data_IF_045861456036
#
_entry.id   IF_045861456036
#
_cell.length_a   1.000
_cell.length_b   1.000
_cell.length_c   1.000
_cell.angle_alpha   90.00
_cell.angle_beta   90.00
_cell.angle_gamma   90.00
#
_symmetry.space_group_name_H-M   'P 1'
#
loop_
_entity.id
_entity.type
_entity.pdbx_description
1 polymer ?
#
# COMPACT_ATOMS: atom_id res chain seq x y z
N UNK A 1 -29.32 4.60 -17.81
CA UNK A 1 -28.54 3.31 -16.27
C UNK A 1 -26.82 3.81 -16.32
N UNK A 2 -26.96 5.30 -15.96
CA UNK A 2 -25.84 5.83 -15.90
C UNK A 2 -25.61 6.60 -15.26
N UNK A 3 -25.84 6.79 -13.98
CA UNK A 3 -25.69 7.83 -13.01
C UNK A 3 -25.46 7.13 -11.28
N UNK A 4 -26.20 5.67 -11.42
CA UNK A 4 -25.44 4.94 -10.12
C UNK A 4 -24.51 4.18 -9.87
N UNK A 5 -23.66 4.17 -10.74
CA UNK A 5 -22.13 3.34 -10.92
C UNK A 5 -21.26 4.66 -10.80
N UNK A 6 -21.80 5.78 -10.85
CA UNK A 6 -20.40 7.01 -10.92
C UNK A 6 -20.40 7.61 -8.89
N UNK A 7 -21.64 6.91 -8.34
CA UNK A 7 -22.06 7.22 -6.75
C UNK A 7 -21.17 6.26 -6.27
N UNK A 8 -21.86 5.47 -6.43
CA UNK A 8 -21.14 4.05 -5.64
C UNK A 8 -19.50 4.07 -5.55
N UNK A 9 -18.87 4.43 -6.99
CA UNK A 9 -17.63 4.96 -7.63
C UNK A 9 -16.84 6.16 -6.31
N UNK A 10 -17.88 6.89 -5.77
CA UNK A 10 -17.34 8.21 -4.89
C UNK A 10 -17.47 8.15 -4.00
N UNK A 11 -18.44 7.28 -3.45
CA UNK A 11 -18.75 6.62 -1.68
C UNK A 11 -17.64 5.41 -1.73
N UNK A 12 -17.11 4.69 -2.39
CA UNK A 12 -16.12 3.77 -2.35
C UNK A 12 -14.38 4.61 -2.30
N UNK A 13 -14.38 5.57 -1.32
CA UNK A 13 -13.01 6.21 -1.29
C UNK A 13 -12.65 6.48 0.52
N UNK A 14 -11.31 6.34 0.60
CA UNK A 14 -10.72 6.14 1.91
C UNK A 14 -9.40 6.31 1.97
N UNK A 15 -8.51 6.11 2.93
CA UNK A 15 -7.36 5.79 3.10
C UNK A 15 -7.05 4.86 3.26
N UNK A 16 -6.05 4.25 2.42
CA UNK A 16 -5.44 2.78 1.89
C UNK A 16 -4.54 3.07 3.23
N UNK A 17 -4.56 1.52 3.51
CA UNK A 17 -3.32 1.51 4.69
C UNK A 17 -2.08 0.77 3.73
N UNK A 18 -1.24 1.17 3.68
CA UNK A 18 0.10 0.51 3.05
C UNK A 18 1.30 -0.05 4.34
N UNK A 19 2.32 0.68 4.44
CA UNK A 19 3.43 -0.27 5.40
C UNK A 19 2.64 -0.06 6.78
N UNK A 20 2.82 -1.02 7.40
CA UNK A 20 2.38 -0.83 9.09
C UNK A 20 3.10 -1.52 9.93
N UNK A 21 4.27 -0.29 11.31
CA UNK A 21 4.64 -0.37 11.07
C UNK A 21 5.01 -1.64 12.78
N UNK A 22 5.85 -2.66 13.08
CA UNK A 22 5.95 -3.25 14.35
C UNK A 22 5.62 -2.64 15.50
N UNK A 23 4.56 -3.13 16.28
CA UNK A 23 4.24 -2.55 18.00
C UNK A 23 4.28 -0.83 17.56
N UNK A 24 3.50 -0.43 16.42
CA UNK A 24 2.68 0.79 16.35
C UNK A 24 1.31 0.46 16.86
N UNK A 25 0.77 1.91 17.10
CA UNK A 25 -0.89 1.95 17.15
C UNK A 25 -1.50 1.60 16.09
N UNK A 26 -1.45 1.33 15.09
CA UNK A 26 -1.80 0.79 13.66
C UNK A 26 -1.64 -0.99 13.61
N UNK A 27 -0.54 -0.88 14.21
CA UNK A 27 -0.22 -2.72 14.51
C UNK A 27 -1.08 -3.09 15.85
N UNK A 28 -0.84 -2.56 16.50
CA UNK A 28 -1.97 -2.74 17.86
C UNK A 28 -3.81 -3.08 17.76
N UNK A 29 -4.36 -2.40 16.73
CA UNK A 29 -5.48 -2.51 16.60
C UNK A 29 -5.66 -3.96 15.28
N UNK A 30 -4.63 -3.99 14.81
CA UNK A 30 -4.22 -4.86 13.65
C UNK A 30 -5.26 -4.43 12.18
N UNK A 31 -4.49 -3.12 12.14
CA UNK A 31 -4.72 -2.56 10.64
C UNK A 31 -3.71 -3.69 9.68
N UNK A 32 -3.87 -4.18 8.49
CA UNK A 32 -4.18 -4.81 7.34
C UNK A 32 -3.51 -3.93 5.98
N UNK A 33 -2.40 -4.36 5.92
CA UNK A 33 -1.63 -3.47 4.73
C UNK A 33 -2.05 -4.08 3.36
N UNK A 34 -2.62 -2.85 2.77
CA UNK A 34 -2.94 -3.31 1.17
C UNK A 34 -4.61 -3.01 1.33
N UNK A 35 -5.16 -3.98 1.85
CA UNK A 35 -6.50 -4.84 2.36
C UNK A 35 -7.82 -3.54 3.21
N UNK A 36 -6.78 -2.77 4.09
CA UNK A 36 -7.79 -1.90 4.95
C UNK A 36 -7.67 -0.33 4.64
N UNK A 37 -8.82 -0.03 4.51
CA UNK A 37 -8.86 1.86 4.18
C UNK A 37 -9.60 2.30 5.27
N UNK A 38 -9.36 3.15 6.35
CA UNK A 38 -9.94 4.39 6.87
C UNK A 38 -11.01 4.87 6.10
N UNK A 39 -12.03 4.85 6.61
CA UNK A 39 -13.26 5.51 5.76
C UNK A 39 -13.67 6.53 6.89
N UNK A 40 -13.53 6.49 8.04
CA UNK A 40 -14.15 7.29 8.61
C UNK A 40 -13.23 7.14 10.00
N UNK A 41 -13.40 8.16 10.36
CA UNK A 41 -12.89 8.46 11.80
C UNK A 41 -13.64 9.91 12.97
N UNK A 42 -13.89 9.20 14.19
CA UNK A 42 -14.66 10.17 15.15
C UNK A 42 -15.79 10.58 14.66
N UNK A 43 -16.28 10.00 13.52
CA UNK A 43 -18.14 9.99 13.14
C UNK A 43 -17.68 10.93 11.59
N UNK A 44 -16.66 11.51 11.73
CA UNK A 44 -16.70 11.88 10.09
C UNK A 44 -16.09 11.33 9.60
N UNK A 45 -16.68 10.91 7.78
CA UNK A 45 -16.50 9.95 6.47
C UNK A 45 -15.42 10.82 6.33
N UNK A 46 -14.31 9.71 5.47
CA UNK A 46 -13.30 10.49 5.30
C UNK A 46 -13.34 10.40 3.03
N UNK A 47 -14.07 11.18 2.50
CA UNK A 47 -14.18 10.78 1.36
C UNK A 47 -13.58 11.44 0.48
N UNK A 48 -12.81 12.79 0.86
CA UNK A 48 -12.16 13.02 0.16
C UNK A 48 -10.26 13.23 0.58
N UNK A 49 -9.65 13.77 -0.22
CA UNK A 49 -8.25 13.84 0.08
C UNK A 49 -8.16 15.29 0.51
N UNK A 50 -8.34 15.64 2.12
CA UNK A 50 -8.04 16.63 2.85
C UNK A 50 -6.98 16.70 4.05
N UNK A 51 -7.41 17.50 4.73
CA UNK A 51 -6.45 17.04 5.88
C UNK A 51 -6.98 16.52 7.26
N UNK A 52 -8.42 16.40 6.65
CA UNK A 52 -9.30 15.67 7.81
C UNK A 52 -8.81 14.30 8.87
N UNK A 53 -8.02 13.67 8.17
CA UNK A 53 -7.89 12.49 9.05
C UNK A 53 -6.38 13.01 9.54
N UNK A 54 -5.52 13.62 9.10
CA UNK A 54 -4.87 14.31 9.75
C UNK A 54 -4.72 15.14 10.38
N UNK A 55 -5.77 15.11 10.98
CA UNK A 55 -5.57 16.86 11.93
C UNK A 55 -6.61 16.41 13.07
N UNK A 56 -7.64 15.19 12.62
CA UNK A 56 -7.95 14.11 13.95
C UNK A 56 -6.71 13.32 14.54
N UNK A 57 -5.77 13.01 13.92
CA UNK A 57 -4.76 12.41 14.42
C UNK A 57 -4.35 12.70 15.48
N UNK A 58 -3.59 13.95 15.33
CA UNK A 58 -3.05 15.36 15.84
C UNK A 58 -3.56 15.58 16.87
N UNK A 59 -5.05 16.38 16.80
CA UNK A 59 -5.83 16.62 17.94
C UNK A 59 -6.44 15.25 18.91
N UNK A 60 -5.78 14.00 18.96
CA UNK A 60 -6.20 13.01 19.50
C UNK A 60 -4.77 12.08 20.56
N UNK A 61 -4.11 13.15 20.44
CA UNK A 61 -2.53 12.51 21.00
C UNK A 61 -3.20 11.95 22.49
N UNK A 62 -2.70 10.64 22.36
CA UNK A 62 -2.66 9.96 23.98
C UNK A 62 -4.37 9.59 24.37
N UNK A 63 -5.08 9.77 23.03
CA UNK A 63 -6.98 9.31 23.80
C UNK A 63 -6.84 8.67 22.77
N UNK A 64 -7.98 7.57 22.54
CA UNK A 64 -8.55 6.33 21.91
C UNK A 64 -9.59 7.34 20.82
N UNK A 65 -9.16 7.30 19.70
CA UNK A 65 -9.61 7.83 18.45
C UNK A 65 -10.54 6.76 17.82
N UNK A 66 -11.91 6.86 17.49
CA UNK A 66 -12.76 5.74 16.80
C UNK A 66 -12.29 5.88 15.29
N UNK A 67 -12.59 4.88 14.34
CA UNK A 67 -12.20 4.72 13.28
C UNK A 67 -13.04 3.85 12.65
N UNK A 68 -13.52 3.77 11.92
CA UNK A 68 -14.11 2.54 10.54
C UNK A 68 -12.91 2.51 9.59
N UNK A 69 -13.18 0.81 10.07
CA UNK A 69 -12.09 0.35 8.73
C UNK A 69 -12.71 -0.81 7.30
N UNK A 70 -12.76 -0.41 6.59
CA UNK A 70 -13.56 -1.38 5.54
C UNK A 70 -12.19 -2.19 5.06
N UNK A 71 -12.36 -3.52 5.22
CA UNK A 71 -11.30 -4.67 4.52
C UNK A 71 -11.78 -5.15 3.12
N UNK A 72 -10.78 -5.17 2.16
CA UNK A 72 -11.15 -5.19 0.97
C UNK A 72 -11.06 -6.80 0.81
N UNK A 73 -10.43 -7.40 1.58
CA UNK A 73 -10.12 -9.10 1.57
C UNK A 73 -11.59 -9.88 2.09
N UNK A 74 -11.88 -9.52 3.17
CA UNK A 74 -12.97 -9.52 3.96
C UNK A 74 -14.88 -9.55 3.44
N UNK A 75 -14.17 -8.48 2.89
CA UNK A 75 -15.71 -6.88 2.42
C UNK A 75 -15.91 -6.82 3.44
N UNK A 76 -15.72 -6.55 4.48
CA UNK A 76 -16.37 -6.06 5.53
C UNK A 76 -15.73 -4.58 5.85
N UNK A 77 -16.64 -4.00 7.25
CA UNK A 77 -16.00 -2.79 8.11
C UNK A 77 -16.32 -3.14 9.10
N UNK A 78 -15.35 -2.68 9.81
CA UNK A 78 -15.13 -2.77 11.43
C UNK A 78 -14.59 -1.48 11.96
N UNK A 79 -15.61 -1.29 13.45
CA UNK A 79 -15.12 -0.45 14.17
C UNK A 79 -13.81 -0.90 15.29
N UNK A 80 -12.15 0.60 14.79
CA UNK A 80 -11.12 0.12 15.71
C UNK A 80 -11.00 1.32 16.88
N UNK A 81 -10.77 1.11 18.26
CA UNK A 81 -10.15 2.65 18.35
C UNK A 81 -8.76 2.58 18.79
N UNK A 82 -8.27 3.47 17.50
CA UNK A 82 -6.43 3.48 17.64
C UNK A 82 -6.42 5.21 18.82
N UNK A 83 -5.26 4.38 19.21
CA UNK A 83 -4.67 5.71 20.07
C UNK A 83 -3.40 6.82 19.79
N UNK A 84 -3.75 7.32 18.99
CA UNK A 84 -2.48 7.99 18.44
C UNK A 84 -1.26 8.35 19.58
N UNK A 85 0.34 8.13 19.35
CA UNK A 85 1.08 8.48 20.58
C UNK A 85 2.20 8.72 19.79
N UNK A 86 3.31 9.46 20.51
CA UNK A 86 4.51 9.70 19.97
C UNK A 86 5.49 8.43 20.85
N UNK A 87 4.89 8.09 21.69
CA UNK A 87 5.12 6.77 22.95
C UNK A 87 5.73 5.76 22.34
N UNK A 88 5.94 4.99 21.40
CA UNK A 88 5.94 3.53 21.06
C UNK A 88 7.13 3.67 20.21
N UNK A 89 7.82 4.26 20.33
CA UNK A 89 9.64 4.39 19.34
C UNK A 89 9.64 4.16 17.95
N UNK A 90 8.73 4.39 17.30
CA UNK A 90 8.90 4.25 15.37
C UNK A 90 8.48 6.00 14.95
N UNK A 91 7.89 5.68 13.88
CA UNK A 91 8.11 7.25 13.43
C UNK A 91 6.23 7.50 12.81
N UNK A 92 6.05 8.85 13.38
CA UNK A 92 4.69 9.29 13.35
C UNK A 92 3.28 9.03 14.43
N UNK A 93 2.39 9.27 14.43
CA UNK A 93 1.71 9.30 15.94
C UNK A 93 0.96 7.88 15.90
N UNK A 94 0.88 7.34 14.60
CA UNK A 94 0.26 5.84 14.32
C UNK A 94 1.14 4.58 13.85
N UNK A 95 2.32 5.01 13.15
CA UNK A 95 3.22 4.10 12.73
C UNK A 95 2.61 3.40 11.27
N UNK A 96 1.32 4.03 10.49
CA UNK A 96 1.52 3.81 9.07
C UNK A 96 1.55 4.58 8.36
N UNK A 97 1.74 4.29 7.39
CA UNK A 97 1.74 4.66 5.96
C UNK A 97 0.16 4.28 5.37
N UNK A 98 -0.31 5.91 5.34
CA UNK A 98 -1.59 5.83 4.37
C UNK A 98 -1.65 6.24 2.71
N UNK A 99 -2.29 6.11 1.87
CA UNK A 99 -2.28 6.97 0.87
C UNK A 99 -4.06 6.96 0.65
N UNK A 100 -4.61 8.35 0.14
CA UNK A 100 -5.84 8.45 -0.68
C UNK A 100 -6.20 7.83 -1.75
N UNK A 101 -7.11 6.79 -1.39
CA UNK A 101 -7.31 6.02 -2.65
C UNK A 101 -8.53 5.14 -2.98
N UNK A 102 -9.18 4.87 -3.71
CA UNK A 102 -10.60 4.22 -3.89
C UNK A 102 -10.77 2.85 -3.68
N UNK A 103 -11.81 1.92 -3.38
CA UNK A 103 -11.71 0.36 -3.47
C UNK A 103 -12.60 0.12 -4.27
N UNK A 104 -13.32 0.97 -4.88
CA UNK A 104 -14.27 0.63 -5.85
C UNK A 104 -13.55 -0.66 -6.56
N UNK A 105 -14.52 -1.64 -6.82
CA UNK A 105 -13.99 -3.06 -7.11
C UNK A 105 -12.63 -3.49 -7.23
N UNK A 106 -11.67 -3.01 -5.77
CA UNK A 106 -10.19 -3.05 -5.78
C UNK A 106 -10.01 -4.94 -5.89
N UNK A 107 -10.97 -5.36 -4.99
CA UNK A 107 -10.61 -7.02 -4.92
C UNK A 107 -10.96 -7.83 -6.36
N UNK A 108 -10.80 -6.94 -7.42
CA UNK A 108 -10.60 -7.54 -8.74
C UNK A 108 -9.10 -7.09 -9.40
N UNK A 109 -8.82 -5.88 -8.97
CA UNK A 109 -7.81 -5.49 -9.14
C UNK A 109 -6.57 -6.14 -8.28
N UNK A 110 -5.74 -7.47 -9.14
CA UNK A 110 -4.70 -7.81 -8.50
C UNK A 110 -4.60 -9.07 -9.62
N UNK A 111 -3.23 -9.61 -9.72
CA UNK A 111 -2.34 -10.50 -10.06
C UNK A 111 -2.21 -12.03 -9.38
N UNK A 112 -2.45 -12.98 -10.07
CA UNK A 112 -2.22 -14.33 -9.16
C UNK A 112 -0.62 -14.93 -9.87
N UNK A 113 0.17 -15.41 -8.70
CA UNK A 113 1.71 -15.96 -9.68
C UNK A 113 0.67 -17.51 -9.71
N UNK A 114 1.08 -17.71 -11.05
CA UNK A 114 0.76 -19.22 -11.54
C UNK A 114 2.04 -20.45 -11.25
N UNK A 115 2.74 -19.83 -11.72
CA UNK A 115 4.24 -20.22 -11.85
C UNK A 115 5.79 -19.51 -11.70
N UNK A 116 6.80 -20.23 -11.56
CA UNK A 116 7.71 -19.19 -11.06
C UNK A 116 9.38 -19.62 -11.45
N UNK A 117 9.62 -19.62 -12.62
CA UNK A 117 11.40 -19.92 -12.97
C UNK A 117 12.29 -20.11 -12.00
N UNK A 118 13.15 -20.64 -12.17
CA UNK A 118 14.10 -20.96 -11.58
C UNK A 118 15.52 -19.95 -12.06
N UNK A 119 15.95 -19.25 -10.79
CA UNK A 119 16.71 -18.26 -10.83
C UNK A 119 16.59 -17.04 -11.13
N UNK A 120 15.17 -16.92 -11.60
CA UNK A 120 14.37 -15.31 -11.95
C UNK A 120 14.44 -14.56 -11.01
N UNK A 121 14.20 -12.89 -11.40
CA UNK A 121 13.51 -12.12 -10.34
C UNK A 121 12.41 -12.29 -9.53
N UNK A 122 11.70 -13.17 -10.19
CA UNK A 122 10.51 -13.74 -9.13
C UNK A 122 10.64 -14.57 -7.93
N UNK A 123 11.64 -15.68 -8.30
CA UNK A 123 12.33 -16.83 -7.46
C UNK A 123 12.82 -15.53 -6.28
N UNK A 124 14.12 -14.83 -6.62
CA UNK A 124 14.73 -14.19 -5.72
C UNK A 124 14.03 -13.03 -5.06
N UNK A 125 12.65 -12.45 -5.36
CA UNK A 125 11.91 -11.90 -4.71
C UNK A 125 10.77 -12.68 -3.65
N UNK A 126 11.15 -14.03 -3.92
CA UNK A 126 10.59 -14.93 -3.09
C UNK A 126 9.01 -15.57 -3.36
N UNK A 127 8.66 -14.82 -4.14
CA UNK A 127 7.24 -15.69 -5.12
C UNK A 127 6.90 -16.90 -4.83
N UNK A 128 5.62 -17.10 -4.13
CA UNK A 128 4.93 -19.01 -4.36
C UNK A 128 3.72 -19.15 -5.38
N UNK A 129 4.50 -20.22 -6.49
CA UNK A 129 3.41 -20.06 -7.49
C UNK A 129 1.84 -20.65 -6.70
N UNK A 130 0.85 -20.35 -7.74
CA UNK A 130 -0.33 -20.41 -6.26
C UNK A 130 -1.19 -20.29 -5.70
N UNK A 131 0.01 -19.75 -4.40
CA UNK A 131 0.00 -19.12 -3.40
C UNK A 131 -0.44 -17.56 -3.47
N UNK A 132 0.66 -16.79 -4.50
CA UNK A 132 0.73 -15.44 -4.20
C UNK A 132 -0.11 -15.18 -4.72
N UNK A 133 -0.77 -13.42 -4.58
CA UNK A 133 -1.60 -12.73 -4.84
C UNK A 133 -0.35 -10.92 -4.86
N UNK A 134 -0.07 -10.85 -5.98
CA UNK A 134 0.43 -9.31 -6.25
C UNK A 134 -0.35 -8.58 -6.58
N UNK A 135 -0.71 -7.77 -5.46
CA UNK A 135 -1.79 -6.33 -5.08
C UNK A 135 -1.26 -4.78 -5.54
N UNK A 136 -0.10 -4.39 -5.70
CA UNK A 136 0.75 -3.23 -5.99
C UNK A 136 1.64 -3.13 -5.42
N UNK A 137 1.93 -1.44 -5.68
CA UNK A 137 3.02 -1.07 -5.26
C UNK A 137 2.65 0.17 -3.94
N UNK A 138 3.50 0.91 -3.34
CA UNK A 138 2.79 1.95 -2.50
C UNK A 138 2.61 3.32 -3.45
N UNK A 139 2.21 3.14 -4.67
CA UNK A 139 1.63 4.32 -5.59
C UNK A 139 0.87 3.83 -6.69
N UNK A 140 0.96 2.69 -7.16
CA UNK A 140 -0.31 1.58 -8.03
C UNK A 140 -0.71 0.48 -7.95
N UNK A 141 -1.93 0.41 -7.90
CA UNK A 141 -2.46 -1.06 -7.92
C UNK A 141 -2.46 -1.33 -9.11
N UNK A 142 -2.13 -3.12 -9.00
CA UNK A 142 -1.90 -3.91 -10.05
C UNK A 142 -3.78 -4.39 -10.78
N UNK A 143 -4.23 -3.44 -11.71
CA UNK A 143 -5.51 -3.76 -12.21
C UNK A 143 -5.86 -5.16 -12.71
N UNK A 144 -4.44 -5.41 -14.02
CA UNK A 144 -4.46 -6.59 -14.37
C UNK A 144 -2.89 -7.29 -14.83
N UNK A 145 -2.55 -7.85 -15.40
CA UNK A 145 -1.14 -8.55 -15.90
C UNK A 145 -0.48 -7.08 -16.56
N UNK A 146 -1.42 -6.75 -17.58
CA UNK A 146 -0.20 -5.73 -18.03
C UNK A 146 -0.07 -4.20 -17.19
N UNK A 147 -0.48 -3.63 -16.12
CA UNK A 147 -0.11 -2.88 -15.20
C UNK A 147 1.05 -3.47 -14.53
N UNK A 148 1.11 -5.10 -14.17
CA UNK A 148 2.38 -5.47 -13.13
C UNK A 148 3.58 -5.15 -14.25
N UNK A 149 3.37 -5.79 -15.51
CA UNK A 149 4.30 -5.32 -16.49
C UNK A 149 4.89 -4.10 -16.96
N UNK A 150 4.24 -3.20 -16.69
CA UNK A 150 4.24 -1.78 -17.20
C UNK A 150 5.56 -1.14 -16.15
N UNK A 151 4.75 -1.40 -14.80
CA UNK A 151 5.13 -1.04 -13.67
C UNK A 151 7.13 -1.99 -13.36
N UNK A 152 6.89 -3.32 -14.18
CA UNK A 152 8.45 -4.08 -13.99
C UNK A 152 8.96 -3.45 -15.01
N UNK A 153 8.88 -3.00 -16.25
CA UNK A 153 9.56 -2.15 -17.28
C UNK A 153 9.50 -0.88 -17.14
N UNK A 154 8.91 0.13 -15.93
CA UNK A 154 9.45 1.07 -15.79
C UNK A 154 10.46 1.43 -14.77
N UNK A 155 10.71 -0.07 -13.87
CA UNK A 155 11.45 0.01 -13.06
C UNK A 155 12.61 -1.06 -13.46
N UNK A 156 12.40 -1.18 -14.75
CA UNK A 156 14.20 -2.09 -15.47
C UNK A 156 15.53 -1.94 -14.73
N UNK A 157 15.76 -3.47 -14.05
CA UNK A 157 17.51 -3.18 -13.71
C UNK A 157 17.37 -2.46 -12.11
N UNK A 158 15.96 -2.34 -11.26
CA UNK A 158 15.96 -1.43 -10.23
C UNK A 158 14.80 -2.15 -9.50
N UNK A 159 15.64 -1.87 -8.15
CA UNK A 159 14.20 -2.58 -6.80
C UNK A 159 12.44 -2.06 -6.71
N UNK A 160 11.96 -2.72 -7.05
CA UNK A 160 10.38 -2.21 -6.31
C UNK A 160 10.05 -2.77 -5.61
N UNK A 161 9.09 -2.46 -4.46
CA UNK A 161 8.75 -3.24 -3.02
C UNK A 161 6.88 -2.79 -3.81
N UNK A 162 6.63 -4.37 -3.55
CA UNK A 162 5.54 -5.25 -3.83
C UNK A 162 4.61 -5.67 -2.94
N UNK A 163 3.59 -5.07 -2.82
CA UNK A 163 2.67 -5.53 -1.47
C UNK A 163 2.25 -7.03 -2.01
N UNK A 164 1.98 -8.54 -1.31
CA UNK A 164 1.93 -9.37 -1.58
C UNK A 164 0.94 -10.22 -1.18
N UNK A 165 -0.18 -10.87 -1.22
CA UNK A 165 -1.05 -11.67 -0.24
C UNK A 165 -0.40 -13.09 -0.80
N UNK A 166 -0.24 -13.62 0.42
CA UNK A 166 -0.28 -15.36 0.19
C UNK A 166 -2.13 -15.88 0.78
N UNK A 167 -2.26 -16.65 -0.24
CA UNK A 167 -3.68 -17.38 0.56
C UNK A 167 -3.58 -18.50 1.33
N UNK A 168 -2.22 -19.17 1.65
CA UNK A 168 -2.21 -19.90 2.90
C UNK A 168 -1.95 -19.53 4.04
N UNK A 169 -0.93 -18.48 4.30
CA UNK A 169 -0.25 -18.37 5.33
C UNK A 169 -1.42 -17.01 5.49
N UNK A 170 -2.19 -16.28 5.28
CA UNK A 170 -3.25 -15.43 5.32
C UNK A 170 -2.68 -14.26 5.60
N UNK A 171 -1.63 -13.70 4.91
CA UNK A 171 -0.47 -12.58 5.46
C UNK A 171 -0.39 -12.08 4.18
N UNK A 172 -0.13 -10.16 4.43
CA UNK A 172 0.49 -9.32 3.31
C UNK A 172 1.40 -8.98 3.74
N UNK A 173 2.72 -9.24 2.70
CA UNK A 173 4.14 -8.67 3.19
C UNK A 173 4.32 -7.67 1.99
N UNK A 174 5.98 -7.26 2.02
CA UNK A 174 6.32 -6.59 1.26
C UNK A 174 7.43 -7.24 0.26
N UNK A 175 7.21 -7.94 -0.71
CA UNK A 175 8.46 -7.87 -1.50
C UNK A 175 9.12 -7.27 -2.41
N UNK A 176 10.68 -7.48 -2.06
CA UNK A 176 11.22 -6.90 -3.04
C UNK A 176 11.66 -7.17 -4.47
N UNK A 177 11.36 -6.91 -5.52
CA UNK A 177 11.84 -7.55 -6.90
C UNK A 177 12.74 -6.29 -7.73
N UNK A 178 13.73 -7.38 -8.39
CA UNK A 178 14.17 -6.25 -9.38
C UNK A 178 14.35 -7.22 -10.86
N UNK A 179 13.22 -6.45 -11.53
CA UNK A 179 12.69 -6.67 -12.98
C UNK A 179 14.08 -6.98 -13.53
N UNK A 180 14.33 -7.69 -14.37
CA UNK A 180 15.51 -7.14 -15.07
C UNK A 180 15.28 -8.42 -16.45
N UNK A 181 15.86 -8.34 -17.85
CA UNK A 181 16.00 -9.70 -18.91
C UNK A 181 17.43 -10.22 -19.17
N UNK A 182 18.47 -10.10 -18.13
CA UNK A 182 19.89 -10.17 -17.75
C UNK A 182 19.73 -11.60 -16.88
N UNK A 183 19.06 -12.34 -16.39
CA UNK A 183 18.63 -12.85 -15.75
C UNK A 183 18.66 -14.88 -16.60
N UNK A 184 18.63 -14.66 -18.18
CA UNK A 184 18.55 -15.68 -19.06
C UNK A 184 17.30 -16.66 -19.11
N UNK A 185 16.03 -16.15 -18.61
CA UNK A 185 15.01 -16.26 -19.13
C UNK A 185 14.26 -15.63 -20.04
N UNK A 186 12.52 -16.10 -19.81
CA UNK A 186 11.53 -15.28 -20.51
C UNK A 186 11.25 -14.15 -19.98
N UNK A 187 10.93 -12.98 -20.40
CA UNK A 187 10.28 -11.85 -19.70
C UNK A 187 11.52 -11.29 -18.37
N UNK A 188 10.94 -10.28 -17.90
CA UNK A 188 11.75 -10.10 -16.81
C UNK A 188 11.38 -10.05 -15.60
N UNK A 189 10.51 -10.66 -15.38
CA UNK A 189 9.80 -11.21 -13.74
C UNK A 189 10.38 -12.82 -13.82
N UNK A 190 10.24 -13.40 -14.88
CA UNK A 190 9.77 -14.96 -14.98
C UNK A 190 9.00 -15.87 -14.03
N UNK A 191 7.79 -14.98 -14.08
CA UNK A 191 6.97 -16.40 -13.29
C UNK A 191 5.74 -15.75 -14.73
N UNK A 192 5.18 -17.07 -14.85
CA UNK A 192 3.73 -16.70 -15.40
C UNK A 192 2.61 -16.49 -14.35
N UNK A 193 2.01 -15.30 -14.46
CA UNK A 193 1.09 -14.51 -14.04
C UNK A 193 -0.45 -14.25 -14.79
N UNK A 194 -1.22 -14.18 -13.88
CA UNK A 194 -2.85 -14.26 -14.70
C UNK A 194 -3.95 -13.01 -13.39
N UNK A 195 -4.97 -12.55 -14.16
CA UNK A 195 -5.68 -11.59 -13.39
C UNK A 195 -6.62 -12.41 -14.28
N UNK A 196 -8.32 -11.66 -13.39
CA UNK A 196 -9.46 -11.96 -14.37
C UNK A 196 -10.69 -12.97 -13.11
N UNK A 197 -11.68 -13.37 -13.40
CA UNK A 197 -12.59 -13.90 -12.93
C UNK A 197 -11.97 -15.40 -12.20
N UNK A 198 -11.66 -16.49 -12.83
CA UNK A 198 -10.89 -17.48 -12.40
C UNK A 198 -9.67 -17.41 -11.44
N UNK A 199 -8.74 -15.88 -11.04
CA UNK A 199 -7.83 -15.65 -10.47
C UNK A 199 -8.20 -14.56 -9.30
N UNK A 200 -9.29 -14.28 -9.09
CA UNK A 200 -9.24 -13.53 -7.71
C UNK A 200 -9.13 -14.03 -6.39
N UNK A 201 -9.33 -13.58 -5.41
CA UNK A 201 -9.17 -14.25 -3.41
C UNK A 201 -9.85 -15.53 -3.72
N UNK A 202 -9.67 -16.48 -3.71
CA UNK A 202 -10.53 -17.73 -3.27
C UNK A 202 -11.81 -17.12 -2.24
N UNK A 203 -13.11 -17.84 -2.04
CA UNK A 203 -14.13 -16.98 -1.16
C UNK A 203 -13.58 -18.05 0.23
N UNK A 204 -12.85 -19.08 0.24
CA UNK A 204 -11.95 -19.59 1.85
C UNK A 204 -11.05 -18.60 2.71
N UNK A 205 -10.33 -17.76 2.08
CA UNK A 205 -9.69 -16.62 2.57
C UNK A 205 -10.51 -15.73 2.83
N UNK A 206 -12.05 -15.32 2.73
CA UNK A 206 -12.71 -14.03 3.33
C UNK A 206 -13.27 -14.23 4.70
N UNK A 207 -12.52 -15.58 5.42
CA UNK A 207 -13.53 -15.31 6.64
C UNK A 207 -12.62 -14.44 8.18
N UNK A 208 -11.47 -14.07 7.48
CA UNK A 208 -10.44 -13.44 8.51
C UNK A 208 -10.25 -12.15 7.15
N UNK A 209 -9.96 -10.47 7.91
CA UNK A 209 -8.90 -9.31 7.00
C UNK A 209 -7.41 -9.79 6.40
N UNK A 210 -6.95 -10.79 7.17
CA UNK A 210 -5.66 -10.95 6.80
C UNK A 210 -4.69 -10.20 8.36
N UNK A 211 -3.37 -10.75 7.79
CA UNK A 211 -2.33 -9.86 8.88
C UNK A 211 -1.46 -9.44 8.04
N UNK A 212 -0.93 -8.43 8.36
CA UNK A 212 0.37 -7.73 7.89
C UNK A 212 1.51 -8.04 8.86
N UNK A 213 2.56 -8.83 8.04
CA UNK A 213 3.98 -9.32 8.05
C UNK A 213 5.15 -8.13 7.43
N UNK A 214 5.59 -7.05 8.17
CA UNK A 214 6.75 -6.44 7.87
C UNK A 214 7.73 -6.89 7.46
N UNK A 215 8.61 -6.90 6.43
CA UNK A 215 10.12 -7.60 6.97
C UNK A 215 10.90 -7.04 8.06
N UNK A 216 11.57 -7.83 8.75
CA UNK A 216 12.48 -7.17 9.44
C UNK A 216 13.95 -5.82 9.35
N UNK A 217 13.02 -5.05 9.21
CA UNK A 217 14.27 -3.87 8.45
C UNK A 217 14.64 -3.15 9.23
N UNK A 218 15.88 -2.76 9.82
CA UNK A 218 16.11 -2.35 10.68
C UNK A 218 15.78 -0.89 10.26
N UNK A 219 15.31 -0.16 11.18
CA UNK A 219 14.82 1.40 10.62
C UNK A 219 15.59 2.72 9.73
N UNK A 220 15.02 2.74 8.31
CA UNK A 220 16.30 3.40 7.72
C UNK A 220 15.63 4.79 7.92
N UNK A 221 16.95 5.44 7.95
CA UNK A 221 16.79 7.01 8.62
C UNK A 221 15.57 7.73 7.38
N UNK A 222 14.66 8.31 7.84
CA UNK A 222 14.01 9.14 7.60
C UNK A 222 12.91 9.55 5.83
N UNK A 223 12.31 9.05 5.70
CA UNK A 223 11.85 9.50 4.39
C UNK A 223 10.62 10.87 5.01
N UNK A 224 11.25 11.91 5.20
CA UNK A 224 10.93 12.91 5.12
C UNK A 224 9.32 13.27 4.56
N UNK A 225 8.03 13.17 5.07
CA UNK A 225 7.05 14.48 4.59
C UNK A 225 7.58 14.88 4.21
N UNK A 226 7.36 15.70 2.82
CA UNK A 226 7.01 16.59 1.56
C UNK A 226 6.49 17.77 2.06
N UNK A 227 7.03 18.53 2.99
CA UNK A 227 6.27 19.75 3.38
C UNK A 227 7.13 20.52 1.80
N UNK A 228 6.38 21.03 1.39
CA UNK A 228 6.25 22.29 -0.14
C UNK A 228 6.83 23.22 0.59
N UNK A 229 8.36 22.82 0.43
CA UNK A 229 9.05 24.37 0.58
C UNK A 229 9.69 24.70 -1.15
N UNK A 230 8.89 26.32 -1.42
CA UNK A 230 9.13 26.85 -2.40
C UNK A 230 10.61 27.05 -2.68
N UNK A 231 11.58 27.06 -3.47
CA UNK A 231 12.79 26.93 -4.12
C UNK A 231 13.34 28.57 -3.59
N UNK A 232 14.98 28.34 -2.90
CA UNK A 232 15.26 29.59 -2.43
C UNK A 232 15.17 30.83 -3.91
N UNK A 233 15.32 31.95 -3.48
CA UNK A 233 15.71 33.09 -4.64
C UNK A 233 17.31 32.72 -4.85
N UNK A 234 17.92 33.53 -6.24
CA UNK A 234 18.89 33.43 -6.76
C UNK A 234 19.98 34.29 -5.98
N UNK A 235 21.05 34.21 -5.89
CA UNK A 235 22.14 34.73 -5.45
C UNK A 235 22.34 36.37 -5.81
N UNK A 236 22.22 37.41 -5.81
CA UNK A 236 22.75 38.58 -6.31
C UNK A 236 24.09 38.73 -6.65
N UNK A 237 24.63 39.18 -7.27
CA UNK A 237 25.95 39.04 -7.52
C UNK A 237 26.09 41.09 -7.32
N UNK A 238 27.14 41.03 -6.27
CA UNK A 238 27.97 42.40 -6.14
C UNK A 238 28.30 43.01 -7.39
N UNK A 239 28.12 44.75 -7.73
CA UNK A 239 28.34 45.05 -8.81
C UNK A 239 30.02 45.08 -8.99
N UNK A 240 30.47 45.50 -9.95
CA UNK A 240 31.64 45.72 -10.72
C UNK A 240 32.06 47.04 -9.89
N UNK A 241 33.36 46.81 -9.98
CA UNK A 241 34.47 48.27 -9.17
C UNK A 241 34.60 48.89 -10.57
N UNK A 242 34.62 50.17 -9.98
CA UNK A 242 34.42 51.31 -11.24
C UNK A 242 36.36 51.43 -11.73
N UNK A 243 36.51 51.32 -12.77
CA UNK A 243 37.58 51.99 -13.36
C UNK A 243 37.42 53.37 -14.25
#
# INVERSE_FOLDING_TARGET
MGQGASQEEADATGYRVLGVQPGSPASAVGLVSFFDFVVACDGVELRELDSTFIDKIKGSEDVPLPCSVYNLKSRRTRDVSITPTRNWGGQGMLGVTIRFDTYYKADECLVRVLSVADGSPAQAAGFIAGADYLLGTAERVFSDADALLDECQLHLDAAIEVYVYNVDSDEVRVAVVVPTYQWGGDGCLGADVAHGYLHRLPTRCRGSDGVSVEPDRPAAPNAAVATGASPPPPPRHPPPPLS
#
